data_IF_722553794084
#
_entry.id   IF_722553794084
#
_cell.length_a   1.000
_cell.length_b   1.000
_cell.length_c   1.000
_cell.angle_alpha   90.00
_cell.angle_beta   90.00
_cell.angle_gamma   90.00
#
_symmetry.space_group_name_H-M   'P 1'
#
loop_
_entity.id
_entity.type
_entity.pdbx_description
1 polymer ?
#
# COMPACT_ATOMS: atom_id res chain seq x y z
N UNK A 1 -10.42 -22.28 -26.72
CA UNK A 1 -10.38 -22.75 -25.52
C UNK A 1 -9.29 -22.93 -24.80
N UNK A 2 -8.58 -23.61 -24.92
CA UNK A 2 -7.48 -23.76 -24.53
C UNK A 2 -6.17 -22.18 -23.88
N UNK A 3 -6.66 -21.30 -24.52
CA UNK A 3 -5.60 -20.09 -24.18
C UNK A 3 -6.00 -19.28 -22.49
N UNK A 4 -7.54 -19.37 -22.51
CA UNK A 4 -8.12 -18.60 -21.42
C UNK A 4 -7.58 -19.39 -20.29
N UNK A 5 -7.69 -20.80 -20.03
CA UNK A 5 -7.48 -21.98 -19.15
C UNK A 5 -5.85 -21.74 -19.21
N UNK A 6 -4.95 -21.03 -19.44
CA UNK A 6 -3.66 -20.83 -19.42
C UNK A 6 -3.14 -19.81 -18.64
N UNK A 7 -3.78 -18.96 -19.06
CA UNK A 7 -4.45 -17.31 -18.47
C UNK A 7 -4.47 -17.22 -17.26
N UNK A 8 -6.00 -17.62 -16.92
CA UNK A 8 -6.79 -18.09 -15.31
C UNK A 8 -5.81 -18.65 -14.36
N UNK A 9 -5.22 -19.72 -14.98
CA UNK A 9 -4.05 -20.39 -14.02
C UNK A 9 -2.66 -19.73 -13.90
N UNK A 10 -2.19 -18.85 -14.65
CA UNK A 10 -0.78 -18.03 -14.88
C UNK A 10 -1.21 -17.01 -13.45
N UNK A 11 -2.32 -16.20 -13.74
CA UNK A 11 -3.03 -15.44 -13.02
C UNK A 11 -3.00 -15.87 -11.59
N UNK A 12 -3.78 -17.24 -11.23
CA UNK A 12 -4.15 -17.62 -10.18
C UNK A 12 -2.80 -18.11 -8.99
N UNK A 13 -1.85 -18.38 -10.16
CA UNK A 13 -0.13 -18.75 -9.58
C UNK A 13 0.27 -17.85 -9.00
N UNK A 14 0.20 -16.37 -10.09
CA UNK A 14 0.77 -15.27 -9.72
C UNK A 14 0.11 -14.46 -8.34
N UNK A 15 -1.51 -14.73 -8.24
CA UNK A 15 -1.54 -14.15 -6.57
C UNK A 15 -1.67 -15.05 -5.46
N UNK A 16 -1.10 -16.17 -5.53
CA UNK A 16 -0.59 -17.06 -4.87
C UNK A 16 0.55 -16.67 -4.33
N UNK A 17 1.71 -16.72 -5.09
CA UNK A 17 2.61 -16.20 -4.95
C UNK A 17 2.84 -14.91 -4.06
N UNK A 18 2.04 -14.06 -4.52
CA UNK A 18 1.94 -12.76 -4.33
C UNK A 18 1.88 -13.24 -2.65
N UNK A 19 0.83 -13.46 -2.29
CA UNK A 19 0.55 -13.73 -0.78
C UNK A 19 1.57 -14.40 -0.03
N UNK A 20 1.70 -15.23 -0.49
CA UNK A 20 3.03 -16.00 -0.15
C UNK A 20 3.84 -15.22 0.37
N UNK A 21 4.73 -14.43 -0.50
CA UNK A 21 5.53 -12.97 -0.15
C UNK A 21 5.10 -12.46 0.84
N UNK A 22 3.74 -12.03 0.76
CA UNK A 22 3.18 -11.03 2.58
C UNK A 22 3.34 -11.80 3.45
N UNK A 23 2.56 -12.86 3.45
CA UNK A 23 2.79 -13.89 4.81
C UNK A 23 3.89 -13.61 5.01
N UNK A 24 5.33 -14.28 4.20
CA UNK A 24 6.68 -14.00 4.50
C UNK A 24 7.43 -13.30 4.74
N UNK A 25 7.15 -11.53 4.83
CA UNK A 25 7.06 -10.56 4.94
C UNK A 25 6.94 -10.18 6.07
N UNK A 26 5.89 -10.23 6.56
CA UNK A 26 4.99 -10.34 8.03
C UNK A 26 5.98 -11.00 9.35
N UNK A 27 5.86 -12.38 8.61
CA UNK A 27 6.72 -13.68 9.50
C UNK A 27 8.04 -12.96 9.84
N UNK A 28 8.67 -12.73 9.00
CA UNK A 28 9.98 -12.02 9.30
C UNK A 28 10.10 -10.99 9.73
N UNK A 29 9.26 -9.92 9.46
CA UNK A 29 8.78 -8.68 10.78
C UNK A 29 8.53 -9.02 11.86
N UNK A 30 7.76 -10.26 12.06
CA UNK A 30 7.31 -10.20 13.53
C UNK A 30 8.60 -11.09 14.89
N UNK A 31 9.04 -11.18 13.87
CA UNK A 31 10.33 -12.40 14.58
C UNK A 31 11.40 -11.01 14.54
N UNK A 32 12.07 -10.34 13.77
CA UNK A 32 12.64 -9.25 14.25
C UNK A 32 12.30 -8.06 15.02
N UNK A 33 11.33 -7.89 15.02
CA UNK A 33 10.53 -7.24 16.42
C UNK A 33 10.61 -7.77 17.45
N UNK A 34 10.88 -9.32 17.41
CA UNK A 34 11.37 -9.27 19.18
C UNK A 34 12.85 -8.97 19.29
N UNK A 35 13.77 -8.76 18.46
CA UNK A 35 15.48 -8.30 19.02
C UNK A 35 15.37 -6.82 19.21
N UNK A 36 15.75 -6.33 20.29
CA UNK A 36 16.16 -5.42 20.42
C UNK A 36 17.39 -4.54 19.45
N UNK A 37 17.16 -3.20 19.78
CA UNK A 37 18.49 -2.53 18.98
C UNK A 37 19.54 -2.72 18.87
N UNK A 38 20.05 -3.47 19.80
CA UNK A 38 21.41 -3.56 20.02
C UNK A 38 21.85 -5.21 19.16
N UNK A 39 20.70 -6.14 19.23
CA UNK A 39 21.07 -7.45 18.79
C UNK A 39 20.35 -7.38 16.59
N UNK A 40 19.86 -6.30 16.31
CA UNK A 40 19.39 -5.94 15.27
C UNK A 40 20.48 -5.37 14.19
N UNK A 41 21.62 -4.61 15.11
CA UNK A 41 23.16 -3.80 14.96
C UNK A 41 24.06 -5.01 14.75
N UNK A 42 24.05 -6.11 15.51
CA UNK A 42 24.98 -7.08 15.36
C UNK A 42 24.99 -7.94 14.67
N UNK A 43 23.47 -8.33 14.00
CA UNK A 43 23.01 -8.90 13.37
C UNK A 43 23.20 -8.81 11.99
N UNK A 44 22.89 -7.50 11.71
CA UNK A 44 23.18 -6.55 10.52
C UNK A 44 24.96 -6.61 10.08
N UNK A 45 25.69 -6.43 11.32
CA UNK A 45 26.73 -6.31 10.94
C UNK A 45 27.55 -7.91 10.60
N UNK A 46 26.86 -9.09 11.58
CA UNK A 46 27.16 -10.27 10.79
C UNK A 46 27.14 -11.34 9.80
N UNK A 47 25.94 -10.23 9.42
CA UNK A 47 25.67 -10.49 7.70
C UNK A 47 25.84 -9.55 6.97
N UNK A 48 26.88 -8.66 7.02
CA UNK A 48 27.27 -7.63 5.60
C UNK A 48 26.25 -6.61 5.76
N UNK A 49 24.83 -6.38 6.26
CA UNK A 49 24.38 -5.89 5.81
C UNK A 49 24.56 -4.52 6.43
N UNK A 50 24.30 -3.37 4.95
CA UNK A 50 24.67 -2.10 4.97
C UNK A 50 23.50 -1.61 5.73
N UNK A 51 23.10 -0.96 6.65
CA UNK A 51 21.56 -0.18 7.46
C UNK A 51 21.48 1.16 6.95
N UNK A 52 20.86 1.63 5.73
CA UNK A 52 20.62 2.84 5.83
C UNK A 52 19.20 3.64 6.40
N UNK A 53 19.60 4.40 7.21
CA UNK A 53 18.35 4.92 7.84
C UNK A 53 17.45 5.57 6.80
N UNK A 54 16.25 5.59 6.93
CA UNK A 54 15.17 6.15 6.38
C UNK A 54 14.98 7.38 5.89
N UNK A 55 14.84 7.52 4.76
CA UNK A 55 15.37 9.09 3.77
C UNK A 55 15.18 10.61 4.57
N UNK A 56 14.24 10.21 5.26
CA UNK A 56 13.80 11.42 6.28
C UNK A 56 15.29 12.33 7.39
N UNK A 57 16.55 11.73 6.84
CA UNK A 57 17.73 12.44 7.79
C UNK A 57 18.14 13.37 6.61
N UNK A 58 17.95 13.43 5.42
CA UNK A 58 18.66 14.32 4.85
C UNK A 58 18.69 15.88 5.04
N UNK A 59 17.76 16.38 5.83
CA UNK A 59 17.98 17.58 6.66
C UNK A 59 18.74 17.75 7.64
N UNK A 60 19.72 16.59 8.11
CA UNK A 60 20.33 16.09 9.06
C UNK A 60 21.47 15.33 9.36
N UNK A 61 22.23 15.87 8.32
CA UNK A 61 23.72 15.20 7.96
C UNK A 61 24.29 14.42 9.39
N UNK A 62 23.92 13.15 9.66
CA UNK A 62 24.11 12.63 10.88
C UNK A 62 23.20 11.99 11.42
N UNK A 63 22.41 11.45 11.23
CA UNK A 63 21.18 10.51 12.03
C UNK A 63 21.35 9.72 12.15
N UNK A 64 21.75 8.83 13.26
CA UNK A 64 21.52 7.48 13.53
C UNK A 64 20.17 6.75 13.22
N UNK A 65 20.71 5.35 12.80
CA UNK A 65 19.57 4.53 12.17
C UNK A 65 18.60 3.91 13.16
N UNK A 66 17.21 3.84 13.20
CA UNK A 66 16.30 3.59 13.88
C UNK A 66 16.07 1.91 14.00
N UNK A 67 15.53 1.58 15.36
CA UNK A 67 15.17 0.17 14.94
C UNK A 67 14.14 -0.57 14.09
N UNK A 68 13.16 0.47 12.80
CA UNK A 68 12.52 0.01 12.26
C UNK A 68 13.33 -0.07 10.77
N UNK A 69 14.74 0.86 10.84
CA UNK A 69 15.39 1.01 9.60
C UNK A 69 16.15 -0.54 9.58
N UNK A 70 16.49 -0.96 10.89
CA UNK A 70 17.50 -1.82 10.72
C UNK A 70 16.45 -3.34 11.04
N UNK A 71 15.05 -3.39 11.07
CA UNK A 71 14.06 -4.20 10.84
C UNK A 71 13.85 -4.44 8.93
N UNK A 72 13.72 -3.37 8.66
CA UNK A 72 13.46 -3.05 7.06
C UNK A 72 14.71 -3.62 6.26
N UNK A 73 16.02 -2.66 6.71
CA UNK A 73 17.41 -3.73 6.20
C UNK A 73 17.69 -5.28 6.21
N UNK A 74 17.33 -6.04 7.40
CA UNK A 74 17.96 -7.11 7.27
C UNK A 74 16.22 -7.81 7.38
N UNK A 75 15.00 -8.09 6.97
CA UNK A 75 13.58 -8.53 6.58
C UNK A 75 14.09 -8.89 4.75
N UNK A 76 14.91 -7.56 4.20
CA UNK A 76 15.32 -7.68 2.92
C UNK A 76 16.37 -8.03 2.05
N UNK A 77 17.02 -8.51 2.83
CA UNK A 77 18.70 -9.17 3.09
C UNK A 77 18.49 -10.59 3.02
N UNK A 78 18.18 -11.06 4.15
CA UNK A 78 17.81 -12.08 4.57
C UNK A 78 16.59 -12.89 4.05
N UNK A 79 16.73 -14.27 4.46
CA UNK A 79 16.06 -15.50 4.54
C UNK A 79 15.00 -15.49 6.27
N UNK A 80 13.88 -15.70 5.89
CA UNK A 80 13.26 -16.40 7.37
C UNK A 80 13.95 -17.26 8.30
N UNK A 81 14.02 -18.55 7.59
CA UNK A 81 15.43 -19.23 8.02
C UNK A 81 16.71 -18.82 8.70
N UNK A 82 17.40 -17.79 8.42
CA UNK A 82 18.51 -17.09 8.32
C UNK A 82 18.11 -16.26 9.46
N UNK A 83 17.26 -15.82 9.95
CA UNK A 83 16.33 -15.08 10.84
C UNK A 83 15.82 -15.48 12.31
N UNK A 84 15.57 -16.86 11.74
CA UNK A 84 15.26 -17.51 13.05
C UNK A 84 16.15 -18.59 13.42
N UNK A 85 17.17 -18.34 12.83
CA UNK A 85 18.30 -19.51 13.38
C UNK A 85 19.03 -18.26 14.19
N UNK A 86 19.53 -17.43 14.30
CA UNK A 86 19.73 -16.00 14.70
C UNK A 86 18.66 -16.10 16.16
N UNK A 87 17.35 -16.04 15.73
CA UNK A 87 16.79 -15.98 16.96
C UNK A 87 17.14 -16.80 18.72
N UNK A 88 16.78 -18.38 17.56
CA UNK A 88 17.70 -19.04 18.60
C UNK A 88 18.79 -19.30 19.61
N UNK A 89 20.11 -18.61 18.48
CA UNK A 89 21.36 -18.78 18.58
C UNK A 89 21.34 -17.71 20.06
N UNK A 90 20.04 -16.90 19.90
CA UNK A 90 20.23 -15.56 20.97
C UNK A 90 19.23 -15.82 22.13
N UNK A 91 18.97 -17.30 22.18
CA UNK A 91 17.76 -17.22 23.13
C UNK A 91 16.44 -16.77 23.02
N UNK A 92 16.27 -15.66 21.63
CA UNK A 92 14.66 -15.06 21.66
C UNK A 92 13.79 -16.19 21.80
N UNK A 93 12.47 -16.08 22.39
CA UNK A 93 11.53 -16.32 22.52
C UNK A 93 10.52 -15.77 21.00
N UNK A 94 10.29 -17.14 20.17
CA UNK A 94 9.76 -16.85 18.72
C UNK A 94 8.68 -18.52 18.68
N UNK A 95 8.73 -19.08 20.17
CA UNK A 95 7.62 -20.23 20.16
C UNK A 95 6.30 -19.72 19.63
N UNK A 96 5.66 -18.97 19.90
CA UNK A 96 4.03 -18.25 19.81
C UNK A 96 4.12 -18.51 18.43
N UNK A 97 5.09 -18.03 17.48
CA UNK A 97 4.81 -17.84 16.09
C UNK A 97 5.49 -19.01 15.54
N UNK A 98 6.13 -19.90 15.88
CA UNK A 98 6.31 -21.09 15.30
C UNK A 98 4.86 -21.93 15.57
N UNK A 99 4.29 -22.05 16.75
CA UNK A 99 3.22 -22.55 16.92
C UNK A 99 2.21 -22.00 15.90
N UNK A 100 1.70 -21.27 16.05
CA UNK A 100 0.36 -20.73 14.90
C UNK A 100 1.18 -20.72 13.65
N UNK A 101 2.32 -21.21 13.27
CA UNK A 101 2.56 -21.37 11.84
C UNK A 101 2.20 -22.90 11.36
N UNK A 102 2.48 -23.87 13.01
CA UNK A 102 2.64 -25.43 12.54
C UNK A 102 0.52 -25.52 12.83
N UNK A 103 0.07 -24.42 13.26
CA UNK A 103 -2.25 -24.60 13.35
C UNK A 103 -2.05 -24.28 11.88
N UNK A 104 -1.48 -23.36 11.01
CA UNK A 104 -2.07 -22.62 10.18
C UNK A 104 -1.58 -23.53 8.95
N UNK A 105 -0.28 -24.66 9.40
CA UNK A 105 -0.50 -25.82 8.16
C UNK A 105 -1.20 -26.61 8.30
N UNK A 106 -1.91 -27.24 9.90
CA UNK A 106 -2.55 -28.36 9.94
C UNK A 106 -4.25 -27.58 9.56
N UNK A 107 -4.41 -26.77 9.51
CA UNK A 107 -6.11 -26.24 8.92
C UNK A 107 -5.75 -26.03 7.72
N UNK A 108 -5.05 -25.69 6.92
CA UNK A 108 -5.15 -25.97 5.49
C UNK A 108 -4.51 -27.87 4.94
N UNK A 109 -4.34 -28.34 5.32
CA UNK A 109 -4.62 -29.85 5.56
C UNK A 109 -5.91 -30.01 5.60
N UNK A 110 -6.82 -30.11 6.46
CA UNK A 110 -8.17 -30.92 6.46
C UNK A 110 -8.83 -30.01 5.62
N UNK A 111 -8.98 -28.53 5.28
CA UNK A 111 -9.93 -27.99 4.46
C UNK A 111 -9.50 -28.48 3.08
N UNK A 112 -8.83 -28.98 2.41
CA UNK A 112 -8.99 -30.35 1.54
C UNK A 112 -9.68 -31.27 1.87
N UNK A 113 -10.22 -31.80 2.79
CA UNK A 113 -10.90 -32.81 3.49
C UNK A 113 -12.41 -32.70 3.80
N UNK A 114 -12.51 -31.89 3.64
CA UNK A 114 -14.25 -31.55 4.10
C UNK A 114 -14.63 -29.89 3.66
N UNK A 115 -15.53 -30.29 2.94
CA UNK A 115 -16.87 -29.16 2.44
C UNK A 115 -17.89 -29.61 3.71
N UNK A 116 -18.38 -28.53 4.16
CA UNK A 116 -19.38 -28.19 4.89
C UNK A 116 -18.87 -28.68 6.19
N UNK A 117 -18.91 -27.64 7.07
CA UNK A 117 -20.15 -26.75 8.10
C UNK A 117 -19.41 -25.80 8.58
N UNK A 118 -20.10 -24.55 9.14
CA UNK A 118 -19.84 -23.63 9.46
C UNK A 118 -19.57 -23.75 11.23
N UNK A 119 -18.82 -23.24 11.38
CA UNK A 119 -18.87 -23.11 13.10
C UNK A 119 -17.45 -21.73 13.53
N UNK A 120 -18.21 -20.66 13.76
CA UNK A 120 -17.00 -19.50 14.73
C UNK A 120 -15.98 -20.47 15.98
N UNK A 121 -14.91 -20.29 15.66
CA UNK A 121 -14.16 -19.99 17.02
C UNK A 121 -12.74 -19.20 16.91
N UNK A 122 -12.72 -17.93 17.40
CA UNK A 122 -12.26 -17.57 18.39
C UNK A 122 -10.67 -17.89 18.02
N UNK A 123 -10.40 -16.87 16.82
CA UNK A 123 -8.49 -16.70 16.52
C UNK A 123 -8.30 -15.70 15.50
N UNK A 124 -9.02 -15.07 15.43
CA UNK A 124 -9.29 -13.91 14.13
C UNK A 124 -8.85 -12.46 14.46
N UNK A 125 -8.59 -12.42 15.83
CA UNK A 125 -8.79 -10.60 15.75
C UNK A 125 -7.58 -9.73 15.45
N UNK A 126 -6.34 -10.31 15.08
CA UNK A 126 -5.14 -9.24 14.44
C UNK A 126 -5.20 -9.19 12.80
N UNK A 127 -5.02 -9.88 12.24
CA UNK A 127 -5.88 -10.13 10.67
C UNK A 127 -7.20 -9.68 10.33
N UNK A 128 -8.38 -9.60 10.91
CA UNK A 128 -9.36 -9.20 11.18
C UNK A 128 -9.27 -7.24 11.23
N UNK A 129 -8.86 -6.99 12.50
CA UNK A 129 -8.52 -5.68 12.72
C UNK A 129 -7.94 -4.96 11.58
N UNK A 130 -6.60 -5.38 11.23
CA UNK A 130 -6.19 -5.02 10.30
C UNK A 130 -6.83 -4.22 9.17
N UNK A 131 -7.14 -5.54 8.58
CA UNK A 131 -8.12 -5.59 7.17
C UNK A 131 -9.50 -4.54 7.30
N UNK A 132 -10.21 -4.29 8.63
CA UNK A 132 -10.92 -3.85 8.84
C UNK A 132 -10.97 -1.98 9.09
N UNK A 133 -9.49 -1.96 9.70
CA UNK A 133 -8.85 -0.64 9.98
C UNK A 133 -8.51 -0.29 8.56
N UNK A 134 -7.87 -0.89 7.31
CA UNK A 134 -7.22 -0.57 5.97
C UNK A 134 -8.76 -0.10 4.90
N UNK A 135 -9.66 -1.02 5.51
CA UNK A 135 -10.90 -0.70 4.46
C UNK A 135 -11.79 0.56 4.90
N UNK A 136 -11.84 0.42 6.56
CA UNK A 136 -12.60 2.05 7.09
C UNK A 136 -11.75 2.91 6.34
N UNK A 137 -10.25 3.20 6.29
CA UNK A 137 -10.02 4.10 5.69
C UNK A 137 -9.96 4.56 4.13
N UNK A 138 -10.47 3.48 3.41
CA UNK A 138 -10.64 3.49 1.86
C UNK A 138 -12.13 3.75 1.83
N UNK A 139 -13.30 3.31 3.02
CA UNK A 139 -14.68 3.90 3.13
C UNK A 139 -14.70 5.35 3.01
N UNK A 140 -13.72 5.97 4.28
CA UNK A 140 -13.35 7.24 4.61
C UNK A 140 -13.28 8.29 3.40
N UNK A 141 -11.95 7.47 2.75
CA UNK A 141 -11.78 8.42 1.32
C UNK A 141 -12.30 8.43 0.55
N UNK A 142 -12.90 7.46 -0.11
CA UNK A 142 -14.43 7.35 -1.19
C UNK A 142 -15.69 7.93 -0.84
N UNK A 143 -15.69 8.28 0.18
CA UNK A 143 -17.12 9.73 0.92
C UNK A 143 -16.28 10.60 1.23
N UNK A 144 -15.55 11.34 0.84
CA UNK A 144 -14.28 12.26 0.91
C UNK A 144 -15.26 13.18 -0.54
N UNK A 145 -15.68 14.04 -0.26
CA UNK A 145 -16.54 14.83 -1.41
C UNK A 145 -16.12 16.30 -1.06
N UNK A 146 -15.65 17.56 -2.11
CA UNK A 146 -15.72 18.72 -2.21
C UNK A 146 -16.70 19.71 -2.84
N UNK A 147 -17.25 20.71 -1.97
CA UNK A 147 -18.42 21.37 -2.70
C UNK A 147 -17.56 22.74 -3.58
N UNK A 148 -16.42 22.34 -3.83
CA UNK A 148 -15.34 23.87 -4.82
C UNK A 148 -15.23 22.72 -5.87
N UNK A 149 -14.20 23.55 -6.58
CA UNK A 149 -13.31 22.58 -7.21
C UNK A 149 -12.11 22.77 -7.47
N UNK A 150 -11.31 21.74 -7.38
CA UNK A 150 -9.84 21.78 -6.93
C UNK A 150 -9.17 21.93 -8.22
N UNK A 151 -7.86 22.91 -8.16
CA UNK A 151 -6.91 22.83 -8.93
C UNK A 151 -5.99 22.63 -9.38
N UNK A 152 -5.61 21.61 -8.00
CA UNK A 152 -3.87 21.42 -8.05
C UNK A 152 -3.82 20.03 -7.11
N UNK A 153 -2.70 19.61 -7.33
CA UNK A 153 -2.58 18.67 -6.36
C UNK A 153 -2.06 18.52 -4.99
N UNK A 154 -1.73 20.08 -4.87
CA UNK A 154 -1.52 20.52 -3.54
C UNK A 154 -2.99 20.84 -2.41
N UNK A 155 -2.94 21.17 -3.24
CA UNK A 155 -4.61 21.52 -3.11
C UNK A 155 -5.34 20.63 -2.38
N UNK A 156 -5.42 19.52 -3.51
CA UNK A 156 -6.40 18.38 -3.19
C UNK A 156 -5.62 17.05 -1.94
N UNK A 157 -4.04 17.33 -1.74
CA UNK A 157 -3.37 16.69 -0.59
C UNK A 157 -4.28 17.51 0.48
N UNK A 158 -4.01 18.89 0.86
CA UNK A 158 -4.31 19.77 1.49
C UNK A 158 -5.68 19.61 2.25
N UNK A 159 -7.01 19.36 1.46
CA UNK A 159 -8.23 19.85 1.77
C UNK A 159 -8.39 17.77 2.36
N UNK A 160 -7.99 16.68 1.72
CA UNK A 160 -7.88 15.07 1.88
C UNK A 160 -7.29 14.99 3.18
N UNK A 161 -5.91 15.74 3.28
CA UNK A 161 -5.08 15.56 4.90
C UNK A 161 -5.98 15.80 6.13
N UNK A 162 -6.62 17.43 6.00
CA UNK A 162 -6.95 17.86 6.94
C UNK A 162 -8.65 17.09 7.33
N UNK A 163 -9.07 16.56 6.06
CA UNK A 163 -10.80 15.41 6.22
C UNK A 163 -9.84 14.24 6.83
N UNK A 164 -8.68 13.81 6.70
CA UNK A 164 -8.61 12.59 7.38
C UNK A 164 -8.02 13.13 8.89
N UNK A 165 -7.35 13.98 9.11
CA UNK A 165 -7.29 14.06 10.13
C UNK A 165 -8.36 14.40 10.95
N UNK A 166 -9.28 14.84 10.98
CA UNK A 166 -10.30 15.02 11.51
C UNK A 166 -11.57 13.42 11.06
N UNK A 167 -11.36 12.47 10.41
CA UNK A 167 -12.15 11.46 11.09
C UNK A 167 -11.77 10.55 11.83
N UNK A 168 -9.79 10.67 12.08
CA UNK A 168 -9.11 9.76 12.32
C UNK A 168 -7.91 10.51 13.49
N UNK A 169 -8.88 10.64 14.47
CA UNK A 169 -7.57 11.81 15.59
C UNK A 169 -7.25 11.31 16.55
N UNK A 170 -6.98 10.00 16.72
CA UNK A 170 -5.82 9.17 17.02
C UNK A 170 -4.86 8.65 16.08
N UNK A 171 -4.84 9.13 14.78
CA UNK A 171 -3.79 8.61 14.20
C UNK A 171 -2.58 9.37 13.41
N UNK A 172 -1.33 9.01 13.61
CA UNK A 172 -0.29 9.84 13.06
C UNK A 172 -0.65 10.33 11.59
N UNK A 173 -0.73 11.03 11.02
CA UNK A 173 -1.14 11.67 9.83
C UNK A 173 -0.16 12.49 8.93
N UNK A 174 0.65 12.43 8.28
CA UNK A 174 1.91 13.37 7.55
C UNK A 174 1.68 12.96 6.46
N UNK A 175 2.06 14.47 5.53
CA UNK A 175 2.33 14.67 4.57
C UNK A 175 3.42 15.19 4.01
N UNK A 176 3.75 14.60 2.43
CA UNK A 176 4.90 14.89 1.92
C UNK A 176 6.15 14.04 2.41
N UNK A 177 5.66 12.71 2.15
CA UNK A 177 6.72 12.12 3.66
C UNK A 177 7.71 10.99 2.52
N UNK A 178 8.83 11.76 2.51
CA UNK A 178 10.18 10.84 1.64
C UNK A 178 9.91 9.45 2.00
N UNK A 179 10.14 8.92 0.71
CA UNK A 179 9.82 7.41 0.39
C UNK A 179 10.89 6.91 -0.79
N UNK A 180 11.86 5.76 -1.09
CA UNK A 180 12.43 5.14 -2.02
C UNK A 180 13.57 6.71 -2.12
N UNK A 181 14.23 6.43 -3.98
CA UNK A 181 15.27 7.47 -4.61
C UNK A 181 14.85 9.08 -4.47
N UNK A 182 14.22 9.64 -3.35
CA UNK A 182 14.07 11.19 -3.46
C UNK A 182 12.67 11.76 -3.91
N UNK A 183 11.74 10.46 -3.97
CA UNK A 183 10.14 10.66 -4.04
C UNK A 183 9.79 11.09 -2.63
N UNK A 184 8.67 11.62 -2.53
CA UNK A 184 7.94 11.46 -1.81
C UNK A 184 6.25 11.05 -1.50
N UNK A 185 5.93 10.52 -0.46
CA UNK A 185 4.27 9.98 -0.43
C UNK A 185 3.48 11.05 -0.26
N UNK A 186 2.14 11.16 -0.94
CA UNK A 186 1.70 12.60 -0.47
C UNK A 186 1.12 12.68 1.09
N UNK A 187 0.78 11.42 1.32
CA UNK A 187 -0.39 11.17 2.73
C UNK A 187 0.53 9.76 2.95
N UNK A 188 0.90 9.85 4.36
CA UNK A 188 0.66 8.69 4.79
C UNK A 188 0.22 8.58 6.24
N UNK A 189 -0.89 7.55 6.08
CA UNK A 189 -1.28 7.25 7.71
C UNK A 189 -0.94 6.20 8.31
N UNK A 190 -0.06 5.99 9.62
CA UNK A 190 0.52 5.46 10.61
C UNK A 190 -0.78 5.15 11.79
N UNK A 191 -1.11 4.13 12.38
CA UNK A 191 -2.16 4.15 13.22
C UNK A 191 -1.26 4.03 14.79
N UNK A 192 -1.86 4.06 15.76
CA UNK A 192 -1.06 3.69 17.31
C UNK A 192 -0.72 2.27 16.80
N UNK A 193 -1.46 1.47 16.52
CA UNK A 193 -0.97 -0.25 16.61
C UNK A 193 0.53 -0.56 15.60
N UNK A 194 1.70 -0.70 16.38
CA UNK A 194 2.99 -1.22 15.79
C UNK A 194 2.64 -1.78 14.32
N UNK A 195 3.08 -1.25 12.90
CA UNK A 195 3.17 -1.98 12.04
C UNK A 195 1.81 -1.41 10.90
N UNK A 196 1.29 -0.50 11.48
CA UNK A 196 0.00 -0.30 10.51
C UNK A 196 0.02 1.06 9.95
N UNK A 197 0.91 0.65 8.44
CA UNK A 197 0.87 2.41 7.48
C UNK A 197 0.60 2.17 6.18
N UNK A 198 -0.15 3.16 5.89
CA UNK A 198 -1.17 3.05 4.42
C UNK A 198 -0.12 4.55 3.91
N UNK A 199 0.70 4.32 2.55
CA UNK A 199 1.10 5.17 1.85
C UNK A 199 -0.67 5.71 0.62
N UNK A 200 -0.28 6.83 0.50
CA UNK A 200 -1.46 7.41 -0.57
C UNK A 200 -1.00 8.36 -1.56
N UNK A 201 -0.99 8.31 -2.70
CA UNK A 201 -0.46 9.00 -3.91
C UNK A 201 -1.22 9.63 -4.24
N UNK A 202 -1.28 10.83 -4.66
CA UNK A 202 -2.78 11.53 -5.15
C UNK A 202 -2.28 12.14 -6.05
N UNK A 203 -3.23 12.39 -7.50
CA UNK A 203 -3.12 12.96 -8.51
C UNK A 203 -4.15 13.57 -9.26
N UNK A 204 -4.42 14.05 -10.17
CA UNK A 204 -5.47 15.23 -10.88
C UNK A 204 -5.94 14.49 -11.99
N UNK A 205 -6.77 14.26 -12.64
CA UNK A 205 -7.29 13.69 -13.45
C UNK A 205 -6.88 14.48 -15.16
N UNK A 206 -5.90 15.21 -15.17
CA UNK A 206 -5.03 16.46 -16.01
C UNK A 206 -5.15 15.75 -17.30
N UNK A 207 -4.01 15.09 -16.71
CA UNK A 207 -3.73 14.12 -18.46
C UNK A 207 -3.08 13.16 -18.08
N UNK A 208 -3.28 12.10 -18.84
CA UNK A 208 -2.84 10.43 -19.06
C UNK A 208 -1.66 10.39 -18.91
N UNK A 209 -0.32 10.79 -18.82
CA UNK A 209 0.72 10.38 -18.73
C UNK A 209 0.90 10.64 -17.45
N UNK A 210 0.36 11.72 -16.58
CA UNK A 210 0.40 12.06 -15.55
C UNK A 210 0.18 10.57 -14.38
N UNK A 211 -1.32 10.41 -14.93
CA UNK A 211 -2.03 9.14 -14.23
C UNK A 211 -0.85 7.90 -14.21
N UNK A 212 -0.41 7.40 -15.85
CA UNK A 212 0.63 6.45 -16.14
C UNK A 212 1.72 6.13 -15.26
N UNK A 213 2.49 7.49 -14.98
CA UNK A 213 3.80 7.75 -14.11
C UNK A 213 3.15 7.31 -13.09
N UNK A 214 1.76 7.75 -12.05
CA UNK A 214 1.61 7.63 -10.84
C UNK A 214 1.48 6.02 -10.54
N UNK A 215 1.81 5.09 -11.40
CA UNK A 215 1.99 3.25 -11.23
C UNK A 215 2.98 3.75 -10.86
N UNK A 216 4.32 4.18 -11.00
CA UNK A 216 5.58 3.36 -11.25
C UNK A 216 5.98 4.27 -9.48
N UNK A 217 5.19 5.43 -9.14
CA UNK A 217 5.34 6.01 -7.65
C UNK A 217 4.81 4.78 -6.88
N UNK A 218 3.59 4.34 -7.12
CA UNK A 218 2.81 3.46 -5.92
C UNK A 218 3.56 1.92 -6.05
N UNK A 219 4.15 1.43 -7.29
CA UNK A 219 4.94 0.19 -7.16
C UNK A 219 6.12 0.30 -6.34
N UNK A 220 6.71 1.85 -6.76
CA UNK A 220 7.53 1.48 -5.24
C UNK A 220 7.59 1.58 -3.85
N UNK A 221 6.60 2.78 -3.96
CA UNK A 221 5.91 2.52 -2.24
C UNK A 221 5.48 1.39 -1.37
N UNK A 222 4.88 0.44 -2.29
CA UNK A 222 4.76 -0.89 -1.87
C UNK A 222 6.00 -1.29 -1.25
N UNK A 223 6.86 -1.60 -1.91
CA UNK A 223 8.30 -2.09 -1.28
C UNK A 223 8.38 -1.51 0.63
N UNK A 224 7.75 -0.26 0.36
CA UNK A 224 8.32 0.16 2.08
C UNK A 224 6.98 0.55 3.28
N UNK A 225 5.64 0.64 2.23
CA UNK A 225 4.91 0.44 2.97
C UNK A 225 3.80 -1.03 3.00
N UNK A 226 3.40 -1.32 4.10
CA UNK A 226 2.36 -2.36 4.27
C UNK A 226 0.86 -2.21 3.44
N UNK A 227 0.67 -1.09 3.13
CA UNK A 227 -0.59 -0.78 2.24
C UNK A 227 -0.13 0.50 1.77
N UNK A 228 -0.66 0.65 0.43
CA UNK A 228 -0.74 1.48 -0.50
C UNK A 228 -1.98 1.76 -1.75
N UNK A 229 -2.13 2.78 -1.70
CA UNK A 229 -3.23 3.41 -2.56
C UNK A 229 -3.16 4.47 -3.02
N UNK A 230 -3.77 4.86 -4.50
CA UNK A 230 -3.58 5.31 -5.64
C UNK A 230 -5.11 6.14 -5.24
N UNK A 231 -4.87 7.57 -5.09
CA UNK A 231 -6.28 8.52 -5.39
C UNK A 231 -6.44 9.12 -6.25
N UNK A 232 -7.64 9.04 -7.01
CA UNK A 232 -7.18 10.14 -8.48
C UNK A 232 -8.41 10.86 -8.24
N UNK A 233 -8.57 11.74 -8.25
CA UNK A 233 -9.81 13.24 -8.12
C UNK A 233 -9.52 13.24 -10.07
N UNK A 234 -11.17 12.55 -10.63
CA UNK A 234 -11.79 13.12 -11.81
C UNK A 234 -12.21 14.67 -11.92
N UNK A 235 -11.48 15.55 -12.53
CA UNK A 235 -11.85 17.08 -12.82
C UNK A 235 -12.19 17.20 -13.98
N UNK A 236 -13.08 15.82 -14.88
CA UNK A 236 -13.76 15.54 -16.28
C UNK A 236 -12.41 16.32 -16.87
N UNK A 237 -11.04 15.88 -17.43
CA UNK A 237 -10.77 16.43 -18.31
C UNK A 237 -9.97 14.61 -19.24
N UNK A 238 -10.75 13.67 -18.84
CA UNK A 238 -10.00 13.12 -19.50
C UNK A 238 -11.37 12.01 -19.31
N UNK A 239 -11.45 10.54 -19.88
CA UNK A 239 -12.51 9.79 -20.62
C UNK A 239 -12.19 8.72 -19.45
N UNK A 240 -13.55 8.50 -19.36
CA UNK A 240 -13.49 7.33 -17.98
C UNK A 240 -12.97 5.75 -18.37
N UNK A 241 -12.69 5.69 -20.06
CA UNK A 241 -11.56 4.79 -20.38
C UNK A 241 -10.05 4.87 -19.76
N UNK A 242 -10.24 5.84 -19.88
CA UNK A 242 -8.65 6.28 -19.24
C UNK A 242 -8.36 5.92 -17.39
N UNK A 243 -9.76 5.93 -16.82
CA UNK A 243 -9.42 5.52 -15.60
C UNK A 243 -9.69 4.12 -15.20
N UNK A 244 -10.40 3.68 -16.05
CA UNK A 244 -10.73 2.19 -16.46
C UNK A 244 -9.19 1.32 -16.61
N UNK A 245 -8.59 1.85 -17.08
CA UNK A 245 -7.26 1.03 -18.02
C UNK A 245 -6.31 1.40 -17.17
N UNK A 246 -6.59 2.41 -16.06
CA UNK A 246 -5.98 2.76 -15.18
C UNK A 246 -5.43 1.17 -13.95
N UNK A 247 -7.11 0.96 -13.69
CA UNK A 247 -7.47 0.47 -12.57
C UNK A 247 -6.88 -0.63 -12.52
N UNK A 248 -7.43 -0.94 -13.93
CA UNK A 248 -6.96 -2.65 -14.35
C UNK A 248 -5.75 -3.05 -14.52
N UNK A 249 -5.23 -1.50 -14.78
CA UNK A 249 -3.27 -1.96 -14.50
C UNK A 249 -2.49 -2.14 -12.98
N UNK A 250 -3.33 -1.24 -12.11
CA UNK A 250 -3.38 -1.48 -10.37
C UNK A 250 -3.19 -2.57 -9.83
N UNK A 251 -5.06 -2.95 -10.30
CA UNK A 251 -5.16 -4.24 -9.63
C UNK A 251 -4.52 -5.43 -9.57
N UNK A 252 -3.87 -5.80 -10.31
CA UNK A 252 -2.78 -6.63 -10.92
C UNK A 252 -1.32 -6.67 -9.31
N UNK A 253 -1.72 -5.53 -8.91
CA UNK A 253 -0.18 -5.57 -7.60
C UNK A 253 -1.02 -4.24 -6.53
N UNK A 254 -1.05 -5.27 -5.62
CA UNK A 254 -1.31 -5.01 -4.91
C UNK A 254 -1.56 -3.56 -3.53
N UNK A 255 -2.46 -2.61 -4.68
CA UNK A 255 -2.32 -0.92 -4.36
C UNK A 255 -3.89 -1.39 -4.73
N UNK A 256 -4.32 -0.13 -3.57
CA UNK A 256 -6.03 0.56 -3.91
C UNK A 256 -5.95 1.34 -4.78
N UNK A 257 -7.17 1.47 -6.33
CA UNK A 257 -7.31 2.28 -6.86
C UNK A 257 -8.60 3.28 -6.38
N UNK A 258 -8.34 4.26 -6.07
CA UNK A 258 -10.10 5.10 -5.55
C UNK A 258 -10.28 6.11 -6.74
N UNK A 259 -11.06 6.59 -7.18
CA UNK A 259 -11.28 7.67 -8.51
C UNK A 259 -12.99 8.34 -7.07
N UNK A 260 -12.10 9.52 -7.41
CA UNK A 260 -13.24 10.23 -6.50
C UNK A 260 -13.63 11.10 -8.09
N UNK A 261 -14.90 12.03 -7.48
CA UNK A 261 -15.87 12.83 -8.39
C UNK A 261 -15.40 14.21 -8.12
N UNK A 262 -14.99 14.81 -8.87
CA UNK A 262 -14.02 16.13 -8.69
C UNK A 262 -15.22 17.40 -9.46
N UNK A 263 -15.67 18.37 -8.47
CA UNK A 263 -16.33 19.47 -9.09
C UNK A 263 -15.57 20.00 -10.38
N UNK A 264 -16.55 20.27 -11.59
CA UNK A 264 -16.00 20.81 -12.68
C UNK A 264 -15.12 22.06 -12.37
N UNK A 265 -14.33 22.52 -12.66
CA UNK A 265 -13.95 23.76 -13.17
C UNK A 265 -15.01 24.37 -14.17
N UNK A 266 -15.26 25.47 -13.97
CA UNK A 266 -16.08 26.10 -14.90
C UNK A 266 -15.52 26.64 -16.63
N UNK A 267 -14.06 26.38 -16.22
CA UNK A 267 -12.85 26.47 -17.34
C UNK A 267 -13.21 26.05 -18.61
N UNK A 268 -14.11 24.62 -18.56
CA UNK A 268 -15.13 24.12 -20.27
C UNK A 268 -16.09 23.78 -19.22
N UNK A 269 -17.04 24.48 -19.62
CA UNK A 269 -18.59 24.01 -18.79
C UNK A 269 -18.93 23.42 -19.94
N UNK A 270 -19.73 22.41 -19.90
CA UNK A 270 -20.60 21.75 -20.85
C UNK A 270 -20.85 22.28 -21.85
N UNK A 271 -20.94 23.40 -22.53
CA UNK A 271 -21.44 24.07 -23.24
C UNK A 271 -20.11 24.51 -24.20
N UNK A 272 -18.92 24.32 -23.91
CA UNK A 272 -17.50 24.69 -24.45
C UNK A 272 -17.41 23.67 -25.06
N UNK A 273 -17.60 22.27 -24.87
CA UNK A 273 -17.50 21.18 -24.89
C UNK A 273 -18.40 20.66 -25.91
N UNK A 274 -19.70 20.37 -26.28
CA UNK A 274 -20.83 20.58 -26.51
C UNK A 274 -20.48 21.39 -28.00
N UNK A 275 -20.08 22.84 -28.33
CA UNK A 275 -19.29 23.90 -29.60
C UNK A 275 -18.56 22.72 -29.82
N UNK A 276 -17.40 22.40 -28.85
CA UNK A 276 -16.34 21.89 -29.74
C UNK A 276 -16.29 20.14 -30.57
N UNK A 277 -17.30 19.88 -30.12
CA UNK A 277 -17.50 18.28 -30.45
C UNK A 277 -18.41 18.74 -32.30
N UNK A 278 -19.53 19.40 -31.67
CA UNK A 278 -20.37 19.87 -33.09
C UNK A 278 -19.09 20.70 -34.42
N UNK A 279 -17.81 21.43 -33.90
CA UNK A 279 -17.00 22.12 -34.64
C UNK A 279 -16.30 20.54 -35.79
N UNK A 280 -15.96 19.89 -34.83
CA UNK A 280 -15.05 18.91 -35.38
C UNK A 280 -16.05 17.84 -35.60
N UNK A 281 -17.13 17.30 -35.78
CA UNK A 281 -17.57 16.56 -36.40
C UNK A 281 -18.25 17.78 -37.64
N UNK A 282 -18.04 18.84 -38.19
CA UNK A 282 -18.36 19.54 -38.82
C UNK A 282 -17.01 19.57 -39.89
N UNK A 283 -15.60 19.72 -39.58
CA UNK A 283 -14.42 19.26 -39.72
C UNK A 283 -14.17 18.38 -40.44
N UNK A 284 -14.87 17.18 -40.40
CA UNK A 284 -14.69 16.20 -40.92
C UNK A 284 -15.78 15.35 -42.08
N UNK A 285 -16.66 16.66 -42.09
CA UNK A 285 -17.23 16.19 -43.88
C UNK A 285 -16.96 17.24 -44.47
#
# INVERSE_FOLDING_TARGET
MNLLHSVVNGIQKVSKNLDDQKELRNKKTRVLKRLSLKQLQYMAKNYNITIKPGRFSDIIENKRPTITDHIVCIRSNLSYEEILDYAKKRNIDVSDILQEEKEKKLTMVKDTSSATNINENLEGDQEGEVSILYSNIKQKIQAFSLDFAINSEDEFEKHLFQYLKYQFPNFEIQRQVPCGDGDKVDIVISAPDPGFEVAIELKLGTNKNHLRNARAQVEDYSKFFNFTMLVVLDIGNLEQTIYEDLENKIQVQRIDFILLEGQLTERKSVEVRKKERIIKELIKN
#
